data_IF_092778036429
#
_entry.id   IF_092778036429
#
_cell.length_a   1.000
_cell.length_b   1.000
_cell.length_c   1.000
_cell.angle_alpha   90.00
_cell.angle_beta   90.00
_cell.angle_gamma   90.00
#
_symmetry.space_group_name_H-M   'P 1'
#
loop_
_entity.id
_entity.type
_entity.pdbx_description
1 polymer ?
#
# COMPACT_ATOMS: atom_id res chain seq x y z
N UNK A 1 -35.77 0.47 -17.85
CA UNK A 1 -35.80 -0.83 -17.68
C UNK A 1 -34.20 -0.79 -17.58
N UNK A 2 -32.89 -0.86 -16.17
CA UNK A 2 -32.03 -1.31 -16.64
C UNK A 2 -31.46 -2.66 -16.40
N UNK A 3 -31.28 -3.41 -17.46
CA UNK A 3 -30.75 -5.20 -17.06
C UNK A 3 -28.92 -5.01 -16.74
N UNK A 4 -28.65 -5.42 -15.45
CA UNK A 4 -27.18 -5.75 -15.12
C UNK A 4 -27.02 -6.55 -16.22
N UNK A 5 -25.79 -6.99 -16.50
CA UNK A 5 -25.06 -7.71 -16.93
C UNK A 5 -23.54 -8.38 -15.93
N UNK A 6 -24.17 -9.51 -16.00
CA UNK A 6 -22.96 -10.54 -15.13
C UNK A 6 -22.17 -11.51 -15.52
N UNK A 7 -20.62 -11.45 -14.96
CA UNK A 7 -19.49 -12.73 -15.30
C UNK A 7 -20.33 -13.38 -14.24
N UNK A 8 -20.55 -14.59 -14.53
CA UNK A 8 -20.62 -15.79 -14.53
C UNK A 8 -19.19 -16.73 -14.09
N UNK A 9 -19.79 -17.93 -13.03
CA UNK A 9 -18.44 -19.07 -12.91
C UNK A 9 -18.71 -19.92 -13.71
N UNK A 10 -17.98 -21.09 -14.16
CA UNK A 10 -18.34 -22.24 -14.62
C UNK A 10 -19.44 -22.96 -13.92
N UNK A 11 -20.28 -22.84 -12.64
CA UNK A 11 -20.99 -23.45 -12.08
C UNK A 11 -22.60 -22.48 -12.47
N UNK A 12 -22.45 -21.18 -12.90
CA UNK A 12 -23.34 -20.22 -13.42
C UNK A 12 -23.49 -18.98 -12.27
N UNK A 13 -22.91 -19.02 -11.05
CA UNK A 13 -22.65 -18.62 -9.93
C UNK A 13 -22.04 -16.99 -10.22
N UNK A 14 -23.12 -16.10 -10.09
CA UNK A 14 -22.67 -14.37 -10.73
C UNK A 14 -21.58 -13.98 -9.80
N UNK A 15 -20.31 -13.89 -10.44
CA UNK A 15 -19.01 -13.50 -9.29
C UNK A 15 -18.97 -11.93 -9.73
N UNK A 16 -19.21 -11.35 -11.03
CA UNK A 16 -19.02 -9.85 -11.34
C UNK A 16 -20.24 -9.13 -11.70
N UNK A 17 -20.22 -7.82 -11.73
CA UNK A 17 -21.04 -7.32 -12.67
C UNK A 17 -20.75 -5.78 -13.43
N UNK A 18 -21.11 -6.41 -14.63
CA UNK A 18 -20.28 -5.56 -15.50
C UNK A 18 -20.99 -4.14 -15.66
N UNK A 19 -20.73 -3.00 -15.33
CA UNK A 19 -21.07 -1.35 -15.35
C UNK A 19 -20.85 -0.61 -16.33
N UNK A 20 -21.18 0.64 -16.81
CA UNK A 20 -20.52 1.54 -17.54
C UNK A 20 -19.68 2.59 -16.78
N UNK A 21 -18.57 2.72 -17.11
CA UNK A 21 -17.91 3.70 -16.62
C UNK A 21 -18.53 5.06 -15.61
N UNK A 22 -19.50 5.58 -16.44
CA UNK A 22 -20.07 6.78 -16.04
C UNK A 22 -21.18 6.56 -15.03
N UNK A 23 -21.55 5.20 -14.97
CA UNK A 23 -22.38 4.51 -13.99
C UNK A 23 -21.54 4.27 -12.33
N UNK A 24 -20.67 3.61 -13.03
CA UNK A 24 -19.77 3.34 -11.84
C UNK A 24 -19.14 4.69 -10.68
N UNK A 25 -18.94 6.34 -11.64
CA UNK A 25 -18.37 7.60 -11.56
C UNK A 25 -19.95 8.06 -10.25
N UNK A 26 -21.08 7.61 -11.21
CA UNK A 26 -21.96 8.21 -10.60
C UNK A 26 -22.24 7.42 -9.03
N UNK A 27 -22.30 6.18 -9.03
CA UNK A 27 -22.21 5.34 -8.07
C UNK A 27 -21.02 5.88 -6.48
N UNK A 28 -19.76 5.39 -7.54
CA UNK A 28 -18.56 6.27 -6.58
C UNK A 28 -18.93 7.79 -5.38
N UNK A 29 -19.74 8.78 -6.60
CA UNK A 29 -20.35 10.08 -5.95
C UNK A 29 -21.12 9.65 -4.73
N UNK A 30 -22.66 9.00 -5.45
CA UNK A 30 -23.44 8.94 -4.47
C UNK A 30 -23.31 8.51 -3.00
N UNK A 31 -22.29 7.72 -3.36
CA UNK A 31 -22.11 6.18 -2.19
C UNK A 31 -20.78 6.69 -0.82
N UNK A 32 -19.87 7.92 -2.03
CA UNK A 32 -18.86 7.84 -1.13
C UNK A 32 -18.07 7.10 -1.22
N UNK A 33 -18.02 6.49 -2.31
CA UNK A 33 -16.96 4.72 -2.51
C UNK A 33 -15.57 5.68 -2.65
N UNK A 34 -14.15 4.83 -1.75
CA UNK A 34 -13.64 5.14 -1.89
C UNK A 34 -12.57 5.14 -3.37
N UNK A 35 -11.96 6.02 -4.30
CA UNK A 35 -11.50 5.74 -5.67
C UNK A 35 -10.41 4.59 -5.50
N UNK A 36 -10.58 3.25 -6.33
CA UNK A 36 -9.65 1.98 -5.98
C UNK A 36 -7.90 2.55 -6.41
N UNK A 37 -8.23 3.55 -7.35
CA UNK A 37 -6.99 4.31 -7.96
C UNK A 37 -6.51 5.09 -6.82
N UNK A 38 -6.94 5.68 -6.06
CA UNK A 38 -6.13 6.41 -4.94
C UNK A 38 -5.45 5.21 -3.72
N UNK A 39 -4.34 4.65 -4.05
CA UNK A 39 -3.24 4.42 -3.19
C UNK A 39 -3.01 5.75 -3.21
N UNK A 40 -3.58 5.58 -1.75
CA UNK A 40 -3.22 6.99 -0.67
C UNK A 40 -1.98 7.83 -0.97
N UNK A 41 -2.53 9.11 -1.44
CA UNK A 41 -1.06 10.39 -1.10
C UNK A 41 -0.74 10.53 -0.32
N UNK A 42 -0.60 9.85 1.18
CA UNK A 42 0.40 9.14 2.28
C UNK A 42 1.48 8.09 2.03
N UNK A 43 1.62 7.92 0.88
CA UNK A 43 2.74 7.09 0.47
C UNK A 43 4.03 8.36 0.46
N UNK A 44 4.98 8.11 1.55
CA UNK A 44 5.94 9.21 1.11
C UNK A 44 6.97 9.01 -0.36
N UNK A 45 6.82 10.20 -0.85
CA UNK A 45 7.70 10.38 -2.28
C UNK A 45 8.98 10.69 -1.81
N UNK A 46 9.79 9.45 -2.09
CA UNK A 46 11.24 9.41 -1.96
C UNK A 46 11.80 10.40 -3.19
N UNK A 47 12.87 11.13 -3.19
CA UNK A 47 13.80 11.36 -4.14
C UNK A 47 14.48 10.28 -4.43
N UNK A 48 15.36 9.94 -5.64
CA UNK A 48 16.34 9.58 -5.91
C UNK A 48 17.78 9.52 -5.30
N UNK A 49 17.91 10.80 -4.72
CA UNK A 49 19.36 11.17 -3.86
C UNK A 49 18.89 10.61 -2.34
N UNK A 50 17.67 11.13 -1.65
CA UNK A 50 16.92 10.58 -0.65
C UNK A 50 17.55 8.72 -0.55
N UNK A 51 16.60 7.79 -1.45
CA UNK A 51 17.20 6.89 -1.89
C UNK A 51 18.19 6.06 -1.61
N UNK A 52 19.33 7.09 -2.45
CA UNK A 52 20.65 6.32 -2.39
C UNK A 52 21.40 6.89 -1.23
N UNK A 53 20.91 7.59 -0.51
CA UNK A 53 21.50 7.71 0.82
C UNK A 53 21.36 7.13 2.31
N UNK A 54 20.06 6.91 1.82
CA UNK A 54 19.26 5.92 3.05
C UNK A 54 19.70 4.71 2.86
N UNK A 55 19.84 4.10 1.12
CA UNK A 55 20.77 2.81 1.26
C UNK A 55 22.47 2.79 2.05
N UNK A 56 22.73 3.65 1.36
CA UNK A 56 24.44 4.24 1.80
C UNK A 56 24.37 3.81 3.36
N UNK A 57 23.57 4.65 4.24
CA UNK A 57 24.04 4.63 5.34
C UNK A 57 23.27 2.98 6.00
N UNK A 58 21.99 2.52 5.43
CA UNK A 58 22.39 0.79 5.68
C UNK A 58 23.05 0.31 5.57
N UNK A 59 24.15 0.30 4.43
CA UNK A 59 25.41 -0.27 4.11
C UNK A 59 26.13 -0.41 4.82
N UNK A 60 26.45 1.10 5.66
CA UNK A 60 27.57 1.22 6.35
C UNK A 60 27.18 0.66 7.99
N UNK A 61 25.96 1.03 8.25
CA UNK A 61 25.33 -0.02 9.24
C UNK A 61 25.39 -1.18 9.63
N UNK A 62 25.52 -2.33 8.65
CA UNK A 62 25.40 -3.65 8.26
C UNK A 62 26.95 -3.48 8.47
N UNK A 63 27.94 -2.92 7.96
CA UNK A 63 29.24 -2.76 7.89
C UNK A 63 29.88 -3.26 9.59
N UNK A 64 29.25 -2.10 10.36
CA UNK A 64 29.69 -1.81 11.73
C UNK A 64 29.23 -2.76 12.51
N UNK A 65 28.16 -3.45 12.00
CA UNK A 65 27.32 -4.80 12.61
C UNK A 65 28.25 -5.87 12.73
N UNK A 66 28.64 -6.17 11.10
CA UNK A 66 29.82 -7.17 10.97
C UNK A 66 31.16 -7.27 11.81
N UNK A 67 31.76 -5.49 12.18
CA UNK A 67 32.48 -5.50 12.79
C UNK A 67 32.62 -6.07 14.47
N UNK A 68 31.45 -6.11 14.62
CA UNK A 68 30.91 -6.36 16.16
C UNK A 68 31.01 -4.51 16.55
N UNK A 69 30.76 -3.74 15.99
CA UNK A 69 31.16 -2.52 16.85
C UNK A 69 29.99 -1.69 17.38
N UNK A 70 28.75 -2.34 16.47
CA UNK A 70 27.42 -2.04 17.23
C UNK A 70 26.39 -3.30 17.42
N UNK A 71 25.36 -3.35 17.90
CA UNK A 71 24.23 -4.01 17.87
C UNK A 71 23.13 -3.44 16.98
N UNK A 72 22.23 -4.46 16.04
CA UNK A 72 21.17 -4.32 15.54
C UNK A 72 20.01 -3.92 16.30
N UNK A 73 18.83 -3.05 16.15
CA UNK A 73 17.71 -3.46 16.68
C UNK A 73 17.10 -5.03 16.67
N UNK A 74 16.37 -5.00 17.69
CA UNK A 74 15.41 -6.56 17.30
C UNK A 74 14.07 -6.21 16.44
N UNK A 75 13.34 -7.25 16.32
CA UNK A 75 12.17 -6.82 15.33
C UNK A 75 11.17 -6.34 16.52
N UNK A 76 11.13 -6.72 17.92
CA UNK A 76 10.56 -6.38 18.95
C UNK A 76 10.45 -4.58 19.04
N UNK A 77 11.73 -4.48 18.90
CA UNK A 77 11.75 -2.47 18.95
C UNK A 77 11.42 -2.09 18.31
N UNK A 78 12.20 -2.40 16.81
CA UNK A 78 11.46 -2.10 15.55
C UNK A 78 9.93 -1.72 15.51
N UNK A 79 8.92 -2.52 15.59
CA UNK A 79 7.72 -3.26 15.92
C UNK A 79 7.32 -1.91 16.37
N UNK A 80 7.67 -1.66 17.69
CA UNK A 80 7.58 -0.52 18.93
C UNK A 80 7.67 0.61 18.40
N UNK A 81 8.72 0.94 17.76
CA UNK A 81 9.17 2.35 17.17
C UNK A 81 8.49 2.67 16.28
N UNK A 82 7.62 1.89 15.16
CA UNK A 82 6.27 1.97 14.15
C UNK A 82 5.19 2.23 14.73
N UNK A 83 4.53 1.91 16.07
CA UNK A 83 3.39 1.76 16.57
C UNK A 83 3.81 3.89 16.95
N UNK A 84 4.68 3.90 17.48
CA UNK A 84 4.77 5.44 18.51
C UNK A 84 5.00 6.68 17.23
N UNK A 85 5.17 6.37 16.15
CA UNK A 85 5.72 6.95 14.94
C UNK A 85 4.05 6.93 13.79
N UNK A 86 3.05 6.26 14.08
CA UNK A 86 2.04 6.34 13.90
C UNK A 86 2.00 5.04 12.58
N UNK A 87 2.87 4.55 12.04
CA UNK A 87 3.13 3.73 11.08
C UNK A 87 2.35 2.66 11.41
N UNK A 88 1.47 1.81 12.95
CA UNK A 88 0.91 0.47 12.89
C UNK A 88 0.33 1.54 14.01
#
# INVERSE_FOLDING_TARGET
MTSFQYITDKKGRKKAVILSMKKWQTLQKTYDLPDLEEESDDKPVFTKAEILDNLREAVEEVKLYRQGKIQLQTADEFLEELKQEGYL
#
